data_IF_471743994057
#
_entry.id   IF_471743994057
#
_cell.length_a   1.000
_cell.length_b   1.000
_cell.length_c   1.000
_cell.angle_alpha   90.00
_cell.angle_beta   90.00
_cell.angle_gamma   90.00
#
_symmetry.space_group_name_H-M   'P 1'
#
loop_
_entity.id
_entity.type
_entity.pdbx_description
1 polymer ?
#
# COMPACT_ATOMS: atom_id res chain seq x y z
N UNK A 1 -35.71 18.44 -16.47
CA UNK A 1 -34.34 17.67 -15.76
C UNK A 1 -34.26 17.73 -14.56
N UNK A 2 -34.04 16.19 -14.39
CA UNK A 2 -34.08 16.10 -13.09
C UNK A 2 -33.45 16.55 -12.31
N UNK A 3 -32.49 17.91 -11.56
CA UNK A 3 -31.52 17.75 -11.28
C UNK A 3 -31.09 16.80 -10.10
N UNK A 4 -29.89 16.43 -10.26
CA UNK A 4 -29.28 15.29 -9.29
C UNK A 4 -29.19 15.85 -7.83
N UNK A 5 -30.02 14.90 -6.38
CA UNK A 5 -30.26 15.49 -4.91
C UNK A 5 -28.63 15.75 -5.15
N UNK A 6 -28.34 17.08 -4.18
CA UNK A 6 -27.13 17.06 -3.59
C UNK A 6 -26.04 16.39 -3.16
N UNK A 7 -26.21 15.41 -2.50
CA UNK A 7 -25.57 14.38 -2.30
C UNK A 7 -24.74 13.25 -2.87
N UNK A 8 -25.99 13.02 -4.41
CA UNK A 8 -24.93 12.37 -5.31
C UNK A 8 -23.77 12.98 -5.94
N UNK A 9 -24.47 14.53 -6.04
CA UNK A 9 -23.27 15.18 -6.99
C UNK A 9 -22.56 15.27 -5.62
N UNK A 10 -22.28 15.44 -4.67
CA UNK A 10 -21.20 15.54 -3.68
C UNK A 10 -20.41 14.03 -3.70
N UNK A 11 -20.80 13.12 -3.87
CA UNK A 11 -20.25 11.96 -3.38
C UNK A 11 -19.70 12.02 -4.75
N UNK A 12 -20.63 11.68 -6.38
CA UNK A 12 -19.46 11.82 -7.38
C UNK A 12 -18.46 13.06 -7.94
N UNK A 13 -18.97 14.16 -6.92
CA UNK A 13 -17.06 15.19 -6.67
C UNK A 13 -16.04 14.38 -5.91
N UNK A 14 -16.86 14.21 -4.97
CA UNK A 14 -15.53 13.62 -4.20
C UNK A 14 -15.03 12.31 -5.05
N UNK A 15 -15.44 11.57 -5.32
CA UNK A 15 -15.01 10.23 -6.03
C UNK A 15 -14.16 10.75 -7.48
N UNK A 16 -14.71 11.79 -8.25
CA UNK A 16 -13.97 12.69 -9.24
C UNK A 16 -12.07 12.61 -8.74
N UNK A 17 -12.62 13.65 -7.54
CA UNK A 17 -10.82 14.39 -6.91
C UNK A 17 -10.76 13.00 -6.02
N UNK A 18 -11.14 11.86 -6.11
CA UNK A 18 -10.04 10.81 -5.75
C UNK A 18 -9.63 10.09 -6.85
N UNK A 19 -10.04 9.82 -7.32
CA UNK A 19 -9.72 9.17 -8.85
C UNK A 19 -8.82 10.32 -9.57
N UNK A 20 -8.53 11.73 -9.87
CA UNK A 20 -7.66 12.25 -9.98
C UNK A 20 -6.24 12.51 -8.89
N UNK A 21 -6.28 12.32 -7.64
CA UNK A 21 -5.61 11.92 -6.77
C UNK A 21 -4.50 11.28 -7.03
N UNK A 22 -5.57 9.92 -6.68
CA UNK A 22 -4.90 8.66 -7.39
C UNK A 22 -3.68 8.57 -8.58
N UNK A 23 -4.55 8.78 -9.15
CA UNK A 23 -3.68 9.01 -10.58
C UNK A 23 -2.26 9.95 -10.89
N UNK A 24 -2.92 11.12 -10.24
CA UNK A 24 -1.86 12.02 -10.03
C UNK A 24 -0.58 11.03 -9.27
N UNK A 25 -0.84 10.59 -8.36
CA UNK A 25 0.23 9.74 -7.48
C UNK A 25 0.33 8.58 -7.84
N UNK A 26 0.22 7.91 -8.72
CA UNK A 26 0.53 6.83 -9.54
C UNK A 26 0.99 7.31 -10.39
N UNK A 27 1.10 7.83 -11.29
CA UNK A 27 1.92 8.48 -12.26
C UNK A 27 3.43 9.26 -11.21
N UNK A 28 3.34 9.79 -10.73
CA UNK A 28 4.94 10.31 -9.93
C UNK A 28 5.32 8.57 -8.72
N UNK A 29 4.52 8.27 -8.38
CA UNK A 29 5.40 6.83 -8.77
C UNK A 29 5.77 5.74 -9.93
N UNK A 30 5.43 5.76 -10.86
CA UNK A 30 6.03 5.41 -11.91
C UNK A 30 6.59 6.31 -12.61
N UNK A 31 6.74 7.29 -12.63
CA UNK A 31 7.81 8.24 -12.72
C UNK A 31 9.10 8.35 -11.58
N UNK A 32 9.05 7.69 -10.54
CA UNK A 32 10.02 7.22 -9.41
C UNK A 32 10.69 8.82 -8.59
N UNK A 33 9.40 9.79 -8.90
CA UNK A 33 9.57 11.02 -7.90
C UNK A 33 8.50 10.27 -6.46
N UNK A 34 8.72 9.15 -5.28
CA UNK A 34 8.23 8.87 -4.58
C UNK A 34 8.45 9.89 -3.34
N UNK A 35 8.62 10.94 -3.26
CA UNK A 35 8.18 11.53 -1.97
C UNK A 35 7.25 12.69 -2.84
N UNK A 36 7.25 13.23 -3.86
CA UNK A 36 5.93 13.91 -4.38
C UNK A 36 4.71 13.02 -4.50
N UNK A 37 5.18 11.57 -5.15
CA UNK A 37 3.80 10.64 -5.07
C UNK A 37 2.97 10.71 -4.19
N UNK A 38 3.76 10.50 -2.48
CA UNK A 38 3.31 10.36 -1.27
C UNK A 38 2.23 11.26 -0.80
N UNK A 39 2.00 12.76 -1.55
CA UNK A 39 1.14 13.88 -1.24
C UNK A 39 -0.25 13.75 -1.85
N UNK A 40 -0.61 13.55 -3.32
CA UNK A 40 -1.80 13.28 -3.49
C UNK A 40 -2.04 12.17 -3.18
N UNK A 41 -1.55 10.63 -2.88
CA UNK A 41 -1.68 9.40 -2.39
C UNK A 41 -2.45 9.43 -1.20
N UNK A 42 -1.91 10.35 -0.15
CA UNK A 42 -2.36 10.40 1.25
C UNK A 42 -3.90 11.58 1.28
N UNK A 43 -3.80 12.26 0.65
CA UNK A 43 -4.78 12.89 0.38
C UNK A 43 -5.95 12.17 -0.29
N UNK A 44 -5.83 11.28 -0.96
CA UNK A 44 -6.67 9.94 -1.51
C UNK A 44 -7.33 8.63 -0.51
N UNK A 45 -5.90 8.91 0.06
CA UNK A 45 -6.37 7.63 1.52
C UNK A 45 -7.24 8.71 2.82
N UNK A 46 -7.32 9.75 2.95
CA UNK A 46 -7.97 10.59 3.60
C UNK A 46 -9.51 10.20 3.26
N UNK A 47 -9.63 10.47 1.70
CA UNK A 47 -10.90 10.68 1.35
C UNK A 47 -11.42 9.47 1.31
N UNK A 48 -10.96 8.30 1.04
CA UNK A 48 -11.01 7.37 1.07
C UNK A 48 -10.21 5.93 1.36
N UNK A 49 -10.41 5.77 2.78
CA UNK A 49 -9.62 5.09 3.86
C UNK A 49 -9.31 3.93 3.57
N UNK A 50 -10.45 3.05 3.04
CA UNK A 50 -11.13 1.54 2.69
C UNK A 50 -10.14 1.26 1.26
N UNK A 51 -9.80 2.08 0.78
CA UNK A 51 -9.26 1.27 -0.61
C UNK A 51 -8.33 1.04 -0.98
N UNK A 52 -8.25 -0.45 -1.20
CA UNK A 52 -6.73 -0.44 -0.74
C UNK A 52 -5.55 -0.60 -2.04
N UNK A 53 -6.01 0.10 -3.60
CA UNK A 53 -5.56 0.48 -4.60
C UNK A 53 -4.39 1.51 -3.75
N UNK A 54 -5.15 2.73 -3.27
CA UNK A 54 -4.74 3.97 -2.45
C UNK A 54 -3.72 3.36 -1.64
N UNK A 55 -4.05 2.87 -0.77
CA UNK A 55 -3.63 2.32 0.63
C UNK A 55 -1.99 1.60 -0.12
N UNK A 56 -1.74 0.72 -0.64
CA UNK A 56 -1.19 -0.18 -1.74
C UNK A 56 -0.20 1.05 -1.84
N UNK A 57 -0.50 1.85 -3.00
CA UNK A 57 0.39 3.00 -3.68
C UNK A 57 1.08 3.65 -2.60
N UNK A 58 0.26 4.40 -1.47
CA UNK A 58 0.85 5.28 -0.70
C UNK A 58 2.03 4.49 -0.23
N UNK A 59 1.76 3.03 0.31
CA UNK A 59 2.65 1.96 0.75
C UNK A 59 3.94 2.49 0.16
N UNK A 60 3.89 1.98 -1.07
CA UNK A 60 4.92 1.80 -2.17
C UNK A 60 5.57 3.27 -2.15
N UNK A 61 5.07 4.45 -2.23
CA UNK A 61 5.66 5.74 -2.04
C UNK A 61 6.60 5.95 -0.57
N UNK A 62 5.76 5.64 0.59
CA UNK A 62 6.63 5.31 2.09
C UNK A 62 7.55 4.53 2.06
N UNK A 63 7.53 2.67 1.48
CA UNK A 63 8.78 2.03 1.33
C UNK A 63 9.74 2.46 0.16
N UNK A 64 9.62 3.45 -0.53
CA UNK A 64 10.38 3.70 -1.51
C UNK A 64 11.66 4.97 -1.10
N UNK A 65 10.99 6.08 0.31
CA UNK A 65 11.01 6.86 0.65
C UNK A 65 12.01 6.50 2.09
N UNK A 66 12.09 5.10 2.34
CA UNK A 66 12.89 5.03 3.56
C UNK A 66 11.47 4.65 4.52
N UNK A 67 10.53 5.49 4.40
CA UNK A 67 9.20 5.45 5.76
C UNK A 67 8.61 4.60 6.28
N UNK A 68 9.34 3.18 6.44
CA UNK A 68 9.04 2.25 6.94
C UNK A 68 8.27 2.03 7.78
N UNK A 69 7.93 2.53 8.45
CA UNK A 69 6.70 2.67 9.87
C UNK A 69 5.33 2.95 9.29
N UNK A 70 5.34 4.26 7.89
CA UNK A 70 4.17 4.50 7.31
C UNK A 70 3.71 3.34 6.27
N UNK A 71 4.64 2.76 5.79
CA UNK A 71 4.44 2.09 4.88
C UNK A 71 3.80 0.57 5.00
N UNK A 72 4.42 0.10 6.49
CA UNK A 72 3.99 -0.97 6.88
C UNK A 72 2.54 -0.85 7.46
N UNK A 73 2.33 0.21 7.85
CA UNK A 73 0.66 0.82 8.56
C UNK A 73 -0.44 1.01 6.91
N UNK A 74 0.01 1.55 5.98
CA UNK A 74 -0.70 1.23 4.75
C UNK A 74 -0.77 -0.16 4.12
N UNK A 75 0.54 -1.25 4.33
CA UNK A 75 0.21 -2.21 3.86
C UNK A 75 -0.20 -3.24 5.10
N UNK A 76 -0.63 -3.04 6.22
CA UNK A 76 -1.43 -3.52 6.75
C UNK A 76 -2.85 -3.45 6.61
N UNK A 77 -2.95 -2.07 6.49
CA UNK A 77 -5.27 -2.25 6.54
C UNK A 77 -5.05 -3.00 4.87
N UNK A 78 -4.12 -2.87 3.80
CA UNK A 78 -4.11 -3.83 2.62
C UNK A 78 -4.39 -4.84 2.76
N UNK A 79 -3.59 -5.79 4.17
CA UNK A 79 -3.68 -7.11 4.43
C UNK A 79 -4.45 -7.71 5.09
N UNK A 80 -5.72 -6.29 6.06
CA UNK A 80 -6.79 -6.59 6.65
C UNK A 80 -7.76 -6.73 6.04
N UNK A 81 -8.22 -6.33 4.49
CA UNK A 81 -8.52 -6.43 3.67
C UNK A 81 -8.29 -7.18 2.81
N UNK A 82 -7.54 -7.78 2.39
CA UNK A 82 -7.14 -8.76 1.72
C UNK A 82 -6.01 -9.43 1.68
N UNK A 83 -6.42 -10.41 2.83
CA UNK A 83 -5.16 -11.41 3.58
C UNK A 83 -4.65 -12.51 2.38
N UNK A 84 -5.00 -12.47 1.58
CA UNK A 84 -4.03 -13.50 0.63
C UNK A 84 -3.45 -12.49 -0.80
N UNK A 85 -3.89 -11.36 -0.71
CA UNK A 85 -2.40 -10.43 -1.23
C UNK A 85 -1.24 -10.72 -1.26
N UNK A 86 -0.58 -11.70 -1.79
CA UNK A 86 0.89 -11.52 -2.01
C UNK A 86 1.80 -11.07 -1.55
N UNK A 87 1.43 -9.88 -2.72
CA UNK A 87 2.09 -8.44 -2.69
C UNK A 87 2.14 -7.81 -1.47
N UNK A 88 1.28 -7.58 -1.15
CA UNK A 88 0.83 -6.34 0.61
C UNK A 88 1.57 -7.39 1.63
N UNK A 89 1.37 -8.79 1.45
CA UNK A 89 1.86 -9.22 2.64
C UNK A 89 3.57 -9.03 2.56
N UNK A 90 4.34 -9.43 1.39
CA UNK A 90 5.67 -9.41 1.43
C UNK A 90 6.12 -8.10 1.72
N UNK A 91 5.16 -7.19 1.07
CA UNK A 91 5.63 -5.28 1.52
C UNK A 91 5.58 -4.89 3.00
N UNK A 92 4.54 -5.42 3.50
CA UNK A 92 4.28 -5.13 4.78
C UNK A 92 5.50 -6.00 5.59
N UNK A 93 6.00 -7.03 5.45
CA UNK A 93 6.82 -7.87 5.91
C UNK A 93 8.40 -7.02 6.05
N UNK A 94 8.54 -6.89 4.63
CA UNK A 94 10.46 -6.00 4.71
C UNK A 94 9.44 -4.46 5.08
N UNK A 95 8.72 -3.81 4.90
CA UNK A 95 8.51 -2.93 6.01
C UNK A 95 8.89 -2.99 7.20
N UNK A 96 8.24 -4.07 8.16
CA UNK A 96 8.15 -4.10 9.67
C UNK A 96 10.26 -4.57 10.15
N UNK A 97 10.64 -5.32 9.12
CA UNK A 97 11.88 -5.76 8.99
C UNK A 97 13.01 -4.77 8.97
N UNK A 98 12.63 -3.77 8.10
CA UNK A 98 13.46 -2.22 7.73
C UNK A 98 13.21 -1.16 9.07
N UNK A 99 12.27 -1.83 9.79
CA UNK A 99 11.95 -0.96 10.39
C UNK A 99 12.04 -1.26 12.24
N UNK A 100 12.87 -2.20 12.24
CA UNK A 100 13.41 -3.10 13.23
C UNK A 100 12.46 -4.23 14.04
N UNK A 101 11.22 -4.63 13.71
CA UNK A 101 9.96 -5.79 13.71
C UNK A 101 10.36 -6.61 13.00
N UNK A 102 11.56 -7.38 13.57
CA UNK A 102 11.73 -8.80 12.98
C UNK A 102 10.98 -9.80 13.06
N UNK A 103 10.01 -9.70 14.35
CA UNK A 103 9.69 -10.68 14.82
C UNK A 103 8.18 -11.28 13.92
N UNK A 104 7.26 -9.84 13.83
CA UNK A 104 6.38 -9.92 12.84
C UNK A 104 6.72 -9.41 11.48
N UNK A 105 7.69 -9.13 10.70
CA UNK A 105 7.81 -9.43 9.79
C UNK A 105 8.13 -10.78 9.19
N UNK A 106 8.76 -11.83 10.20
CA UNK A 106 9.18 -13.22 9.74
C UNK A 106 7.41 -13.91 9.54
N UNK A 107 6.68 -13.49 9.86
CA UNK A 107 4.99 -13.77 9.68
C UNK A 107 4.46 -13.20 8.41
N UNK A 108 4.99 -12.30 8.06
CA UNK A 108 4.47 -11.50 6.77
C UNK A 108 4.89 -12.46 5.72
N UNK A 109 6.25 -12.18 5.49
CA UNK A 109 7.43 -12.70 4.44
C UNK A 109 7.32 -14.55 4.62
N UNK A 110 6.71 -15.34 5.11
CA UNK A 110 6.33 -16.58 5.42
C UNK A 110 5.32 -16.87 4.34
N UNK A 111 4.14 -15.84 4.84
CA UNK A 111 3.02 -16.16 4.03
C UNK A 111 2.87 -15.64 2.93
N UNK A 112 4.00 -14.78 2.52
CA UNK A 112 3.85 -14.12 1.02
C UNK A 112 4.73 -15.08 0.23
N UNK A 113 5.73 -15.43 0.49
CA UNK A 113 6.16 -17.16 -0.14
C UNK A 113 5.62 -18.52 0.18
N UNK A 114 4.44 -18.64 1.09
CA UNK A 114 3.74 -20.00 0.57
C UNK A 114 2.17 -19.34 -0.44
N UNK A 115 1.75 -18.38 -0.60
CA UNK A 115 1.49 -17.64 -1.42
C UNK A 115 1.66 -17.28 -2.92
N UNK A 116 2.83 -17.77 -3.22
CA UNK A 116 3.65 -17.72 -4.07
C UNK A 116 4.52 -18.00 -4.31
N UNK A 117 4.66 -19.22 -4.13
CA UNK A 117 5.92 -20.52 -4.10
C UNK A 117 6.67 -20.29 -4.93
N UNK A 118 6.18 -19.97 -6.31
CA UNK A 118 6.97 -19.61 -7.75
C UNK A 118 8.25 -18.47 -7.47
N UNK A 119 7.85 -17.36 -7.06
CA UNK A 119 8.11 -16.10 -6.46
C UNK A 119 9.48 -15.89 -5.61
N UNK A 120 10.99 -16.07 -6.40
CA UNK A 120 12.36 -16.91 -5.65
C UNK A 120 12.30 -15.92 -5.10
N UNK A 121 12.18 -14.52 -5.65
CA UNK A 121 12.22 -12.83 -4.72
C UNK A 121 11.62 -13.09 -2.96
N UNK A 122 10.85 -13.68 -2.74
CA UNK A 122 10.15 -14.13 -1.71
C UNK A 122 10.38 -14.90 -0.61
N UNK A 123 11.12 -16.01 -1.34
CA UNK A 123 11.57 -17.23 -0.33
C UNK A 123 12.66 -16.62 -0.65
N UNK A 124 13.70 -15.93 -0.65
CA UNK A 124 15.22 -15.40 -0.60
C UNK A 124 14.54 -14.42 0.69
N UNK A 125 13.86 -13.72 0.70
CA UNK A 125 14.16 -12.77 1.84
C UNK A 125 13.27 -13.56 3.18
N UNK A 126 12.22 -14.27 2.93
CA UNK A 126 11.78 -15.20 4.14
C UNK A 126 12.99 -16.37 4.71
N UNK A 127 13.67 -16.85 3.88
CA UNK A 127 14.95 -17.55 4.61
C UNK A 127 16.35 -16.58 5.08
N UNK A 128 16.39 -15.42 4.57
CA UNK A 128 17.13 -14.39 5.05
C UNK A 128 16.97 -14.11 6.40
N UNK A 129 15.24 -13.99 6.55
CA UNK A 129 15.20 -13.04 8.02
C UNK A 129 15.01 -14.33 8.81
N UNK A 130 14.53 -15.55 8.24
CA UNK A 130 15.07 -16.88 9.31
C UNK A 130 16.18 -16.90 10.31
N UNK A 131 16.99 -16.54 9.19
CA UNK A 131 18.81 -16.67 9.63
C UNK A 131 19.64 -15.44 10.35
N UNK A 132 18.69 -14.31 10.59
CA UNK A 132 18.64 -13.24 11.35
C UNK A 132 18.40 -13.23 12.76
#
# INVERSE_FOLDING_TARGET
>A
MSELPDEERLARERGEQVYDLFRRGSELLEAGDFNAAAIPLAKAAELEPDKSSIREALGRAYFRTGRFRHASREFAAVVERQPVNDFAQFCLGRSLEKSGRVDEARRHLALAACLRPDRADYRVYRDRIRAA
#
